data_IF_912972306746
#
_entry.id   IF_912972306746
#
_cell.length_a   1.000
_cell.length_b   1.000
_cell.length_c   1.000
_cell.angle_alpha   90.00
_cell.angle_beta   90.00
_cell.angle_gamma   90.00
#
_symmetry.space_group_name_H-M   'P 1'
#
loop_
_entity.id
_entity.type
_entity.pdbx_description
1 polymer ?
#
# COMPACT_ATOMS: atom_id res chain seq x y z
N UNK A 1 13.57 12.89 -8.64
CA UNK A 1 13.47 12.38 -7.65
C UNK A 1 12.40 13.01 -6.82
N UNK A 2 11.21 12.50 -5.98
CA UNK A 2 10.63 13.36 -4.75
C UNK A 2 11.23 13.33 -3.47
N UNK A 3 12.63 12.91 -3.66
CA UNK A 3 13.41 12.56 -2.15
C UNK A 3 13.17 14.36 -1.48
N UNK A 4 13.17 14.62 -0.16
CA UNK A 4 13.72 15.67 0.24
C UNK A 4 14.65 15.21 1.12
N UNK A 5 15.59 16.83 0.49
CA UNK A 5 16.75 17.19 1.05
C UNK A 5 16.92 18.53 2.07
N UNK A 6 17.08 18.17 3.60
CA UNK A 6 16.89 19.21 4.22
C UNK A 6 14.93 20.25 4.22
N UNK A 7 14.42 19.65 3.99
CA UNK A 7 12.50 20.31 3.56
C UNK A 7 12.79 20.63 2.49
N UNK A 8 13.76 20.56 1.22
CA UNK A 8 13.40 21.36 0.38
C UNK A 8 13.53 19.57 -0.87
N UNK A 9 12.41 19.95 -1.93
CA UNK A 9 12.37 18.40 -2.83
C UNK A 9 13.40 18.61 -3.77
N UNK A 10 14.71 17.70 -3.90
CA UNK A 10 15.80 17.59 -4.23
C UNK A 10 16.24 17.82 -5.61
N UNK A 11 14.87 17.40 -6.48
CA UNK A 11 14.43 18.30 -8.25
C UNK A 11 15.16 19.46 -8.06
N UNK A 12 14.48 20.50 -7.02
CA UNK A 12 13.85 21.88 -7.17
C UNK A 12 15.48 22.41 -6.86
N UNK A 13 16.57 21.99 -6.15
CA UNK A 13 17.72 22.09 -5.90
C UNK A 13 18.85 21.78 -6.85
N UNK A 14 18.72 20.35 -7.62
CA UNK A 14 19.44 20.16 -8.88
C UNK A 14 19.20 20.85 -10.21
N UNK A 15 18.05 21.25 -10.35
CA UNK A 15 17.55 22.62 -11.49
C UNK A 15 18.14 24.04 -11.39
N UNK A 16 18.71 24.20 -9.83
CA UNK A 16 19.37 25.25 -9.75
C UNK A 16 20.79 25.25 -10.02
N UNK A 17 21.12 24.21 -10.23
CA UNK A 17 22.76 23.94 -10.21
C UNK A 17 23.26 23.60 -9.13
N UNK A 18 22.56 23.49 -7.80
CA UNK A 18 22.97 22.83 -6.61
C UNK A 18 23.13 21.51 -6.23
N UNK A 19 24.26 20.64 -6.53
CA UNK A 19 24.73 19.25 -6.21
C UNK A 19 23.52 18.74 -5.26
N UNK A 20 22.98 18.53 -5.08
CA UNK A 20 22.53 17.24 -3.67
C UNK A 20 23.25 15.72 -3.63
N UNK A 21 24.03 15.80 -2.72
CA UNK A 21 24.50 14.68 -2.48
C UNK A 21 23.35 13.63 -2.08
N UNK A 22 22.88 12.99 -2.68
CA UNK A 22 21.98 11.88 -2.23
C UNK A 22 22.41 10.66 -1.71
N UNK A 23 22.03 10.30 -0.40
CA UNK A 23 22.47 8.86 0.12
C UNK A 23 22.06 7.81 -0.76
N UNK A 24 23.28 7.11 -1.30
CA UNK A 24 22.90 6.04 -1.82
C UNK A 24 22.19 4.85 -1.20
N UNK A 25 21.19 4.18 -1.72
CA UNK A 25 20.24 2.82 -1.32
C UNK A 25 20.42 2.11 -1.60
N UNK A 26 20.57 1.14 -0.83
CA UNK A 26 20.39 -0.54 -1.38
C UNK A 26 18.97 -0.74 -2.26
N UNK A 27 18.52 -0.72 -3.40
CA UNK A 27 17.97 -1.68 -3.88
C UNK A 27 18.38 -3.22 -4.53
N UNK A 28 17.15 -3.93 -4.75
CA UNK A 28 17.18 -5.04 -5.19
C UNK A 28 16.67 -5.48 -6.36
N UNK A 29 17.11 -5.63 -7.65
CA UNK A 29 16.94 -6.05 -8.80
C UNK A 29 16.92 -7.70 -9.12
N UNK A 30 15.63 -8.31 -8.92
CA UNK A 30 15.39 -9.74 -8.55
C UNK A 30 15.18 -10.00 -9.94
N UNK A 31 14.59 -9.72 -11.13
CA UNK A 31 14.72 -9.89 -12.66
C UNK A 31 15.17 -8.87 -13.52
N UNK A 32 15.83 -9.29 -14.37
CA UNK A 32 16.53 -8.43 -15.74
C UNK A 32 16.46 -9.10 -16.67
N UNK A 33 15.57 -8.80 -17.61
CA UNK A 33 15.04 -9.91 -19.03
C UNK A 33 15.48 -8.49 -19.98
N UNK A 34 16.20 -8.70 -21.12
CA UNK A 34 16.09 -8.13 -22.31
C UNK A 34 14.93 -8.24 -23.24
N UNK A 35 14.35 -7.81 -23.32
CA UNK A 35 12.58 -8.59 -24.70
C UNK A 35 13.19 -8.11 -25.87
N UNK A 36 13.70 -6.87 -26.22
CA UNK A 36 14.34 -6.49 -27.68
C UNK A 36 15.44 -6.11 -27.86
N UNK A 37 16.07 -5.84 -28.65
CA UNK A 37 17.22 -4.96 -29.17
C UNK A 37 17.62 -4.71 -30.45
N UNK A 38 17.42 -3.12 -30.80
CA UNK A 38 17.48 -2.71 -31.95
C UNK A 38 18.46 -1.31 -31.59
N UNK A 39 19.68 -1.57 -31.88
CA UNK A 39 20.21 -0.40 -32.14
C UNK A 39 20.09 0.85 -32.77
N UNK A 40 19.61 2.16 -31.99
CA UNK A 40 20.07 2.49 -30.35
C UNK A 40 19.44 1.87 -29.43
N UNK A 41 18.68 1.28 -29.81
CA UNK A 41 17.25 1.30 -28.58
C UNK A 41 17.14 -0.43 -27.91
N UNK A 42 17.12 -0.38 -26.75
CA UNK A 42 16.65 -1.54 -25.98
C UNK A 42 15.93 -1.80 -25.02
N UNK A 43 14.77 -2.48 -25.06
CA UNK A 43 13.54 -3.09 -24.35
C UNK A 43 14.22 -4.05 -23.28
N UNK A 44 13.67 -3.22 -22.06
CA UNK A 44 14.11 -4.17 -20.94
C UNK A 44 13.13 -4.72 -19.89
N UNK A 45 12.76 -5.35 -19.34
CA UNK A 45 11.77 -5.55 -18.77
C UNK A 45 12.71 -5.94 -17.21
N UNK A 46 11.86 -5.05 -15.98
CA UNK A 46 12.62 -5.11 -14.80
C UNK A 46 11.69 -6.18 -13.52
N UNK A 47 11.76 -6.48 -12.86
CA UNK A 47 11.53 -6.53 -11.29
C UNK A 47 12.22 -6.36 -10.01
N UNK A 48 11.67 -5.32 -9.89
CA UNK A 48 12.83 -4.66 -8.29
C UNK A 48 12.03 -4.02 -7.10
N UNK A 49 12.78 -3.80 -6.31
CA UNK A 49 12.15 -3.17 -4.94
C UNK A 49 11.37 -1.47 -5.31
N UNK A 50 10.81 -1.63 -4.14
CA UNK A 50 10.46 -0.59 -3.91
C UNK A 50 11.62 0.92 -3.42
N UNK A 51 11.54 1.77 -4.10
CA UNK A 51 12.28 3.39 -4.48
C UNK A 51 13.05 2.68 -5.00
N UNK A 52 13.40 2.14 -6.26
CA UNK A 52 14.55 1.91 -7.37
C UNK A 52 14.23 2.65 -8.64
N UNK A 53 15.07 3.61 -9.27
CA UNK A 53 14.98 4.57 -9.78
C UNK A 53 15.54 4.18 -11.31
N UNK A 54 14.81 3.48 -11.96
CA UNK A 54 14.73 2.97 -13.38
C UNK A 54 15.71 3.57 -14.13
N UNK A 55 15.70 5.01 -14.58
CA UNK A 55 16.28 5.87 -14.90
C UNK A 55 17.63 5.87 -14.39
N UNK A 56 18.21 6.19 -12.91
CA UNK A 56 19.28 5.59 -12.79
C UNK A 56 19.92 4.31 -13.36
N UNK A 57 18.90 3.22 -12.99
CA UNK A 57 19.61 2.08 -13.42
C UNK A 57 19.96 2.12 -14.80
N UNK A 58 19.27 2.46 -16.01
CA UNK A 58 19.39 3.11 -17.50
C UNK A 58 21.10 3.67 -17.99
N UNK A 59 21.41 4.74 -17.10
CA UNK A 59 22.40 5.16 -16.83
C UNK A 59 23.48 4.47 -16.90
N UNK A 60 23.37 3.92 -15.27
CA UNK A 60 24.75 3.00 -15.08
C UNK A 60 24.69 1.60 -15.66
N UNK A 61 23.77 1.10 -16.79
CA UNK A 61 23.38 0.29 -17.52
C UNK A 61 24.77 0.22 -18.95
N UNK A 62 24.52 1.82 -19.27
CA UNK A 62 25.27 2.67 -20.47
C UNK A 62 26.70 2.81 -20.28
N UNK A 63 26.97 3.09 -18.84
CA UNK A 63 28.16 3.23 -18.25
C UNK A 63 29.11 2.17 -18.33
N UNK A 64 28.19 0.87 -17.95
CA UNK A 64 28.92 -0.41 -17.79
C UNK A 64 29.31 -1.11 -19.25
N UNK A 65 28.59 -0.87 -20.35
CA UNK A 65 28.74 -0.68 -21.77
C UNK A 65 30.01 0.25 -22.01
N UNK A 66 30.26 1.33 -21.75
CA UNK A 66 31.60 1.86 -22.54
C UNK A 66 30.43 3.87 -23.07
N UNK A 67 29.31 3.42 -22.48
CA UNK A 67 28.78 4.36 -23.50
C UNK A 67 27.12 5.25 -22.41
N UNK A 68 26.68 6.47 -22.73
CA UNK A 68 25.97 6.75 -22.12
C UNK A 68 24.61 5.98 -23.02
N UNK A 69 23.39 5.78 -21.45
CA UNK A 69 22.32 5.44 -21.97
C UNK A 69 21.26 6.30 -20.98
N UNK A 70 20.19 6.77 -22.24
CA UNK A 70 19.23 7.36 -21.02
C UNK A 70 17.62 6.48 -21.38
N UNK A 71 16.97 6.84 -20.62
CA UNK A 71 15.25 6.15 -20.17
C UNK A 71 14.36 6.59 -21.51
N UNK A 72 13.89 6.18 -22.68
CA UNK A 72 13.01 6.48 -23.35
C UNK A 72 11.52 6.88 -23.19
N UNK A 73 11.04 5.43 -22.74
CA UNK A 73 10.04 5.15 -22.36
C UNK A 73 9.93 4.47 -20.81
N UNK A 74 9.00 4.57 -20.21
CA UNK A 74 8.54 3.30 -19.27
C UNK A 74 7.55 3.43 -18.86
N UNK A 75 7.42 2.24 -18.91
CA UNK A 75 5.91 1.34 -18.06
C UNK A 75 5.65 1.03 -17.13
N UNK A 76 5.37 0.86 -16.08
CA UNK A 76 5.16 -0.08 -14.70
C UNK A 76 3.77 -0.75 -15.16
N UNK A 77 4.21 -1.95 -15.05
CA UNK A 77 3.12 -3.15 -15.75
C UNK A 77 2.60 -3.77 -14.19
N UNK A 78 3.43 -3.18 -12.91
CA UNK A 78 2.33 -4.14 -11.73
C UNK A 78 3.00 -3.09 -10.61
N UNK A 79 2.23 -3.37 -9.92
CA UNK A 79 2.54 -2.96 -8.21
C UNK A 79 2.17 -4.08 -7.10
N UNK A 80 3.06 -4.55 -6.68
CA UNK A 80 2.94 -5.82 -5.52
C UNK A 80 1.90 -6.74 -6.48
N UNK A 81 0.80 -7.38 -5.98
CA UNK A 81 -0.31 -7.99 -6.86
C UNK A 81 -1.17 -7.13 -7.87
N UNK A 82 -1.57 -6.09 -8.23
CA UNK A 82 -1.77 -5.27 -8.95
C UNK A 82 -1.10 -5.23 -10.31
N UNK A 83 -1.65 -4.92 -10.86
CA UNK A 83 -1.20 -5.33 -12.49
C UNK A 83 -1.78 -4.08 -12.99
N UNK A 84 -1.09 -3.51 -14.96
CA UNK A 84 -1.84 -2.58 -14.94
C UNK A 84 -3.23 -2.69 -15.46
N UNK A 85 -3.93 -3.75 -15.98
CA UNK A 85 -5.05 -4.75 -16.36
C UNK A 85 -6.02 -4.29 -15.23
N UNK A 86 -5.62 -4.11 -14.04
CA UNK A 86 -6.47 -3.87 -12.89
C UNK A 86 -6.89 -2.37 -12.96
N UNK A 87 -5.85 -1.53 -13.56
CA UNK A 87 -6.49 -0.33 -13.16
C UNK A 87 -7.13 0.44 -14.57
N UNK A 88 -8.09 1.47 -13.68
CA UNK A 88 -9.00 2.70 -14.61
C UNK A 88 -8.15 3.24 -15.54
N UNK A 89 -8.93 3.16 -16.95
CA UNK A 89 -7.91 4.49 -17.56
C UNK A 89 -8.61 5.87 -17.24
N UNK A 90 -7.66 6.62 -16.72
CA UNK A 90 -7.81 8.15 -16.56
C UNK A 90 -8.97 8.79 -17.68
N UNK A 91 -9.34 7.99 -18.92
CA UNK A 91 -10.30 8.53 -19.59
C UNK A 91 -11.82 8.04 -19.31
N UNK A 92 -11.79 7.15 -18.82
CA UNK A 92 -13.30 6.27 -18.18
C UNK A 92 -13.40 7.08 -16.85
N UNK A 93 -12.72 7.89 -15.83
CA UNK A 93 -12.99 8.77 -14.96
C UNK A 93 -13.47 10.42 -14.95
N UNK A 94 -14.00 10.41 -16.39
CA UNK A 94 -14.52 12.07 -16.74
C UNK A 94 -15.91 12.00 -16.12
N UNK A 95 -16.17 13.27 -15.45
CA UNK A 95 -17.24 13.70 -14.87
C UNK A 95 -18.25 13.54 -14.96
N UNK A 96 -19.28 12.92 -13.83
CA UNK A 96 -20.39 12.61 -13.96
C UNK A 96 -21.12 11.65 -12.88
N UNK A 97 -22.11 11.18 -13.02
CA UNK A 97 -22.69 10.07 -11.69
C UNK A 97 -22.95 8.99 -12.56
N UNK A 98 -22.62 8.31 -14.03
CA UNK A 98 -22.08 7.01 -14.11
C UNK A 98 -20.34 6.70 -13.85
N UNK A 99 -19.62 8.14 -13.47
CA UNK A 99 -18.38 7.65 -13.00
C UNK A 99 -17.99 7.36 -11.51
N UNK A 100 -19.16 7.43 -10.75
CA UNK A 100 -19.14 7.35 -9.66
C UNK A 100 -19.55 5.56 -9.45
N UNK A 101 -20.32 5.23 -10.02
CA UNK A 101 -21.09 3.89 -10.14
C UNK A 101 -19.35 2.92 -10.14
N UNK A 102 -19.30 3.23 -11.56
CA UNK A 102 -17.92 2.18 -11.97
C UNK A 102 -16.82 2.24 -10.85
N UNK A 103 -16.64 3.88 -10.32
CA UNK A 103 -15.50 4.39 -9.54
C UNK A 103 -15.85 3.00 -8.09
N UNK A 104 -16.58 2.90 -7.23
CA UNK A 104 -17.51 2.12 -6.42
C UNK A 104 -17.26 0.48 -6.62
N UNK A 105 -17.52 -0.13 -8.12
CA UNK A 105 -17.55 -1.59 -8.30
C UNK A 105 -16.35 -1.47 -8.47
N UNK A 106 -14.84 -0.79 -8.63
CA UNK A 106 -13.48 -1.33 -9.05
C UNK A 106 -12.92 -0.61 -7.47
N UNK A 107 -13.79 -0.40 -6.37
CA UNK A 107 -12.81 0.00 -5.21
C UNK A 107 -12.55 -0.92 -4.78
N UNK A 108 -10.63 -1.57 -4.25
CA UNK A 108 -10.27 -2.66 -3.64
C UNK A 108 -10.78 -2.70 -2.16
N UNK A 109 -11.69 -3.63 -1.45
CA UNK A 109 -11.76 -3.72 -0.48
C UNK A 109 -10.40 -3.75 0.48
N UNK A 110 -10.59 -2.78 1.50
CA UNK A 110 -9.03 -2.75 2.84
C UNK A 110 -8.70 -3.66 2.95
N UNK A 111 -9.23 -5.32 3.61
CA UNK A 111 -8.94 -6.19 3.63
C UNK A 111 -8.45 -7.16 2.54
N UNK A 112 -9.03 -7.03 1.75
CA UNK A 112 -8.58 -7.92 0.06
C UNK A 112 -7.41 -7.02 -0.07
N UNK A 113 -6.96 -5.32 -0.01
CA UNK A 113 -5.50 -4.94 0.03
C UNK A 113 -4.58 -5.19 0.91
N UNK A 114 -4.97 -5.66 2.01
CA UNK A 114 -3.95 -6.32 2.73
C UNK A 114 -4.11 -8.36 2.87
N UNK A 115 -4.34 -8.93 1.60
CA UNK A 115 -4.52 -10.06 1.88
C UNK A 115 -3.39 -10.48 2.76
N UNK A 116 -2.05 -10.15 1.79
CA UNK A 116 -0.97 -10.83 1.85
C UNK A 116 -0.25 -10.54 3.78
N UNK A 117 -1.15 -9.71 4.54
CA UNK A 117 -0.95 -9.79 6.17
C UNK A 117 -1.48 -10.61 6.97
N UNK A 118 -0.91 -10.93 7.63
CA UNK A 118 -1.73 -12.21 8.63
C UNK A 118 -3.40 -11.55 9.28
N UNK A 119 -4.06 -12.11 9.51
CA UNK A 119 -5.22 -11.81 9.94
C UNK A 119 -5.90 -12.27 11.11
N UNK A 120 -6.67 -11.52 12.12
CA UNK A 120 -7.11 -11.76 13.23
C UNK A 120 -8.47 -11.58 13.45
N UNK A 121 -9.52 -12.45 13.66
CA UNK A 121 -11.13 -12.19 13.36
C UNK A 121 -11.70 -12.03 15.34
N UNK A 122 -11.92 -10.70 15.15
CA UNK A 122 -12.60 -10.49 16.47
C UNK A 122 -14.02 -10.03 17.00
N UNK A 123 -14.97 -10.35 17.48
CA UNK A 123 -16.38 -10.06 18.18
C UNK A 123 -16.67 -8.40 17.72
N UNK A 124 -17.74 -7.99 17.34
CA UNK A 124 -18.25 -6.59 16.93
C UNK A 124 -18.42 -5.64 18.03
N UNK A 125 -18.33 -6.73 19.43
CA UNK A 125 -18.33 -5.90 20.78
C UNK A 125 -16.59 -5.35 20.88
N UNK A 126 -16.24 -6.03 20.57
CA UNK A 126 -14.23 -5.84 20.68
C UNK A 126 -14.11 -4.89 19.46
N UNK A 127 -14.65 -4.85 18.76
CA UNK A 127 -14.51 -3.74 17.47
C UNK A 127 -14.92 -2.51 18.05
N UNK A 128 -16.11 -2.63 18.30
CA UNK A 128 -16.75 -1.08 19.05
C UNK A 128 -15.29 -0.92 20.22
N UNK A 129 -15.45 -1.15 20.71
CA UNK A 129 -14.39 -1.00 21.86
C UNK A 129 -13.21 -0.58 21.61
N UNK A 130 -12.40 -1.23 20.50
CA UNK A 130 -11.15 -0.54 19.93
C UNK A 130 -11.25 0.67 18.93
N UNK A 131 -12.46 0.79 17.98
CA UNK A 131 -12.79 2.05 17.61
C UNK A 131 -12.99 3.52 18.70
N UNK A 132 -13.13 3.06 19.95
CA UNK A 132 -13.12 3.95 20.83
C UNK A 132 -11.43 4.03 21.84
N UNK A 133 -10.51 3.20 20.89
CA UNK A 133 -9.29 3.71 21.65
C UNK A 133 -8.53 2.44 22.53
N UNK A 134 -10.04 1.80 23.07
CA UNK A 134 -9.33 0.20 23.44
C UNK A 134 -8.48 -0.45 23.07
N UNK A 135 -7.32 -0.92 23.74
CA UNK A 135 -6.15 -1.63 23.56
C UNK A 135 -6.85 -3.20 24.70
N UNK A 136 -6.96 -4.41 23.37
CA UNK A 136 -7.51 -5.28 23.43
C UNK A 136 -6.17 -6.16 24.25
N UNK A 137 -6.11 -7.25 25.17
CA UNK A 137 -5.20 -8.16 25.48
C UNK A 137 -5.62 -9.21 24.54
N UNK A 138 -4.58 -10.22 24.56
CA UNK A 138 -4.47 -10.96 23.94
C UNK A 138 -5.45 -12.43 23.89
N UNK A 139 -5.94 -12.47 25.38
CA UNK A 139 -6.95 -13.78 25.57
C UNK A 139 -8.32 -13.01 25.05
N UNK A 140 -8.52 -11.50 24.65
CA UNK A 140 -9.80 -11.15 23.91
C UNK A 140 -10.22 -11.35 22.21
N UNK A 141 -8.85 -11.61 22.08
CA UNK A 141 -8.76 -11.44 20.54
C UNK A 141 -8.62 -12.73 19.53
N UNK A 142 -9.32 -14.22 20.35
CA UNK A 142 -9.91 -15.23 19.21
C UNK A 142 -8.69 -16.17 18.94
N UNK A 143 -7.40 -15.10 19.20
CA UNK A 143 -6.69 -15.91 18.23
C UNK A 143 -5.62 -17.75 18.66
N UNK A 144 -5.49 -18.29 17.81
CA UNK A 144 -4.82 -19.23 18.27
C UNK A 144 -3.33 -19.23 18.77
N UNK A 145 -3.05 -20.24 19.63
CA UNK A 145 -1.90 -19.65 19.90
C UNK A 145 -0.80 -19.94 19.25
N UNK A 146 -0.74 -20.96 17.95
CA UNK A 146 -0.19 -21.24 17.20
C UNK A 146 0.55 -19.81 15.92
N UNK A 147 -0.87 -19.50 15.90
CA UNK A 147 -0.90 -18.15 14.83
C UNK A 147 0.34 -16.91 15.83
N UNK A 148 -0.26 -16.89 17.24
CA UNK A 148 -0.09 -15.94 17.85
C UNK A 148 1.96 -16.08 17.85
N UNK A 149 2.55 -17.55 17.97
CA UNK A 149 3.95 -17.93 18.09
C UNK A 149 4.47 -17.21 16.90
N UNK A 150 3.84 -17.49 15.38
CA UNK A 150 3.84 -17.65 14.44
C UNK A 150 4.30 -15.58 14.15
N UNK A 151 3.48 -15.11 14.41
CA UNK A 151 3.07 -13.38 14.44
C UNK A 151 3.51 -12.72 15.12
N UNK A 152 4.55 -13.23 15.77
CA UNK A 152 4.98 -12.65 17.61
C UNK A 152 6.29 -11.68 16.44
N UNK A 153 6.05 -10.03 16.51
CA UNK A 153 6.45 -8.49 16.19
C UNK A 153 6.56 -8.95 15.03
N UNK A 154 5.39 -9.54 14.41
CA UNK A 154 4.95 -9.41 12.92
C UNK A 154 3.81 -8.04 13.02
N UNK A 155 3.25 -7.53 11.68
CA UNK A 155 1.89 -6.88 11.06
C UNK A 155 1.06 -7.52 11.21
N UNK A 156 0.09 -7.20 11.92
CA UNK A 156 -1.36 -8.03 11.98
C UNK A 156 -2.24 -7.58 11.90
N UNK A 157 -3.28 -7.54 10.34
CA UNK A 157 -4.66 -7.05 10.58
C UNK A 157 -5.75 -7.12 11.48
N UNK A 158 -6.36 -6.90 12.08
CA UNK A 158 -7.99 -7.22 12.75
C UNK A 158 -9.33 -7.20 11.99
N UNK A 159 -10.19 -7.55 11.99
CA UNK A 159 -11.53 -7.75 10.94
C UNK A 159 -12.73 -7.55 12.07
N UNK A 160 -13.09 -7.47 11.92
CA UNK A 160 -14.68 -8.01 12.59
C UNK A 160 -15.59 -8.06 11.40
N UNK A 161 -16.47 -9.22 11.02
CA UNK A 161 -17.73 -9.23 10.26
C UNK A 161 -17.04 -8.88 8.62
N UNK A 162 -16.16 -9.29 8.18
CA UNK A 162 -14.98 -8.79 7.49
C UNK A 162 -14.72 -7.35 7.17
N UNK A 163 -15.15 -6.71 7.77
CA UNK A 163 -14.52 -5.23 8.01
C UNK A 163 -13.27 -5.04 8.35
N UNK A 164 -12.66 -4.57 7.43
CA UNK A 164 -10.77 -4.15 8.62
C UNK A 164 -10.97 -2.83 9.85
N UNK A 165 -10.60 -3.61 10.98
CA UNK A 165 -10.81 -2.36 12.50
C UNK A 165 -9.86 -2.24 12.49
N UNK A 166 -8.53 -2.85 12.63
CA UNK A 166 -7.18 -2.10 12.89
C UNK A 166 -5.95 -2.89 12.21
N UNK A 167 -5.04 -2.42 12.19
CA UNK A 167 -3.30 -2.93 11.76
C UNK A 167 -2.55 -2.41 13.08
N UNK A 168 -2.04 -3.50 13.49
CA UNK A 168 -0.97 -3.52 14.40
C UNK A 168 -0.32 -4.54 14.97
N UNK A 169 0.56 -4.77 15.69
CA UNK A 169 1.78 -5.44 16.51
C UNK A 169 1.20 -6.37 17.51
N UNK A 170 1.40 -7.88 17.33
CA UNK A 170 1.82 -8.70 18.14
C UNK A 170 2.70 -8.28 19.66
N UNK A 171 2.16 -8.00 20.14
CA UNK A 171 4.03 -8.02 21.32
C UNK A 171 4.35 -8.50 21.80
N UNK A 172 5.75 -8.98 21.98
CA UNK A 172 6.15 -10.11 22.71
C UNK A 172 6.08 -9.90 24.40
N UNK A 173 5.50 -10.95 24.86
CA UNK A 173 5.69 -11.30 26.30
C UNK A 173 7.01 -11.01 27.45
N UNK A 174 7.12 -9.29 27.61
CA UNK A 174 7.90 -8.84 27.82
C UNK A 174 8.00 -8.87 29.74
N UNK A 175 9.01 -9.77 30.17
CA UNK A 175 9.10 -8.81 31.51
C UNK A 175 7.95 -9.03 32.73
N UNK A 176 6.87 -8.52 32.27
CA UNK A 176 5.61 -8.33 33.54
C UNK A 176 4.54 -8.79 33.26
N UNK A 177 4.48 -10.07 31.65
CA UNK A 177 3.57 -10.88 31.52
C UNK A 177 2.63 -10.49 30.44
N UNK A 178 2.63 -9.45 30.33
CA UNK A 178 1.43 -8.70 29.33
C UNK A 178 1.90 -8.85 27.87
N UNK A 179 1.78 -9.94 27.25
CA UNK A 179 1.00 -10.61 25.80
C UNK A 179 0.11 -9.50 24.98
N UNK A 180 0.24 -8.53 24.47
CA UNK A 180 -0.57 -7.42 23.84
C UNK A 180 -0.47 -7.27 22.58
N UNK A 181 -1.65 -6.53 21.80
CA UNK A 181 -2.19 -6.16 20.78
C UNK A 181 -1.61 -4.80 20.75
N UNK A 182 -0.72 -4.16 19.98
CA UNK A 182 -0.40 -2.39 19.79
C UNK A 182 -0.86 -2.16 18.46
N UNK A 183 -1.95 -1.59 18.67
CA UNK A 183 -2.50 -0.59 17.58
C UNK A 183 -1.58 -0.14 16.75
N UNK A 184 -0.72 0.28 15.64
CA UNK A 184 -0.46 0.68 14.87
C UNK A 184 -1.51 2.23 14.48
N UNK A 185 -2.72 1.50 13.87
CA UNK A 185 -4.08 2.40 13.32
C UNK A 185 -4.93 1.70 13.55
N UNK A 186 -6.35 2.61 14.04
CA UNK A 186 -7.29 1.78 13.97
C UNK A 186 -8.65 2.57 12.91
N UNK A 187 -9.56 1.71 12.43
CA UNK A 187 -9.93 2.17 11.17
C UNK A 187 -11.60 2.34 12.09
N UNK A 188 -12.40 3.42 11.88
CA UNK A 188 -13.58 3.96 12.80
C UNK A 188 -14.66 3.83 11.63
N UNK A 189 -14.29 3.40 10.21
CA UNK A 189 -15.46 3.37 9.62
C UNK A 189 -16.17 2.01 9.44
N UNK A 190 -16.56 1.11 9.90
CA UNK A 190 -16.91 -0.39 8.33
C UNK A 190 -16.96 0.12 6.56
N UNK A 191 -15.95 -0.28 6.59
CA UNK A 191 -15.98 -0.07 4.76
C UNK A 191 -16.76 -1.46 4.52
N UNK A 192 -18.40 -1.12 4.90
CA UNK A 192 -19.58 -2.12 4.37
C UNK A 192 -19.35 -1.88 3.23
N UNK A 193 -19.02 -3.30 1.98
CA UNK A 193 -19.59 -2.72 0.64
C UNK A 193 -21.25 -2.78 0.43
N UNK A 194 -22.00 -1.89 0.76
CA UNK A 194 -23.38 -1.91 0.90
C UNK A 194 -23.47 -1.04 -0.36
N UNK A 195 -22.87 -1.05 -1.38
CA UNK A 195 -23.15 -0.33 -2.46
C UNK A 195 -24.42 -1.24 -3.72
N UNK A 196 -24.60 -2.56 -3.49
CA UNK A 196 -25.75 -3.21 -4.21
C UNK A 196 -27.34 -3.47 -4.05
N UNK A 197 -27.92 -2.25 -3.12
CA UNK A 197 -29.35 -2.19 -2.89
C UNK A 197 -29.23 -0.74 -2.80
N UNK A 198 -30.31 -0.66 -3.98
CA UNK A 198 -31.16 0.86 -4.17
C UNK A 198 -31.81 0.70 -3.51
N UNK A 199 -32.12 1.90 -2.30
CA UNK A 199 -33.33 1.86 -1.84
C UNK A 199 -33.59 3.10 -1.37
N UNK A 200 -34.42 3.51 -1.62
CA UNK A 200 -35.20 5.05 -1.80
C UNK A 200 -35.38 4.94 0.12
N UNK A 201 -35.49 6.54 0.41
CA UNK A 201 -36.22 7.21 1.71
C UNK A 201 -35.45 6.98 3.21
N UNK A 202 -35.22 7.94 3.43
CA UNK A 202 -35.80 9.24 4.86
C UNK A 202 -35.07 10.29 5.23
N UNK A 203 -35.36 11.61 4.89
CA UNK A 203 -36.74 11.82 5.73
C UNK A 203 -35.95 13.41 6.61
N UNK A 204 -35.58 14.16 6.15
CA UNK A 204 -35.18 14.89 6.68
C UNK A 204 -36.49 16.19 7.36
N UNK A 205 -36.53 15.75 8.50
CA UNK A 205 -37.47 16.46 9.58
C UNK A 205 -37.03 17.11 10.47
N UNK A 206 -37.12 18.33 10.67
CA UNK A 206 -36.36 19.25 11.75
C UNK A 206 -36.82 20.98 11.65
N UNK A 207 -37.88 21.06 11.91
CA UNK A 207 -38.28 22.58 12.57
C UNK A 207 -38.29 23.10 14.27
N UNK A 208 -38.21 24.27 14.42
CA UNK A 208 -38.41 24.21 15.72
C UNK A 208 -37.23 25.28 15.98
#
# INVERSE_FOLDING_TARGET
SAVKHQGVRAYKLARKGVHVDLKKRAVNIFELELIDYQAPYATLKIRCSAGTYVRALAADLGEAMGNAAHLTALRRLSVGSYTCTDALNSVDLKSGAACREKLFTRLIDPVKALEWMPSITISAELADRMRLGYQPKMAEMDAEADFVSRTQGCLVKVVADGSLVAVGRLGEAGGNGKSGFTGERVFTSCFSNNYSKGGKKSGFNGGG
#
